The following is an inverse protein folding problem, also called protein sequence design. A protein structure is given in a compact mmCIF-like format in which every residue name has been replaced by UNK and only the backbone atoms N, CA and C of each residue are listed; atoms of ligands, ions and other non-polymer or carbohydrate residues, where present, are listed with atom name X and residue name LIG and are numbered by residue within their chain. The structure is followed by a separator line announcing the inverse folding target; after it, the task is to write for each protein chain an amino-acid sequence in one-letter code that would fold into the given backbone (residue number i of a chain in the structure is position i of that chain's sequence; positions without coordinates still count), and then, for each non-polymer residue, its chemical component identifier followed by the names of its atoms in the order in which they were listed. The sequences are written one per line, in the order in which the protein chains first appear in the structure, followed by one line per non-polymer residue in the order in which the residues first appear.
data_IF_685024333311
#
_entry.id   IF_685024333311
#
_cell.length_a   1.000
_cell.length_b   1.000
_cell.length_c   1.000
_cell.angle_alpha   90.00
_cell.angle_beta   90.00
_cell.angle_gamma   90.00
#
_symmetry.space_group_name_H-M   'P 1'
#
loop_
_entity.id
_entity.type
_entity.pdbx_description
1 polymer ?
#
# COMPACT_ATOMS: atom_id res chain seq x y z
N UNK A 1 17.20 25.22 5.08
CA UNK A 1 17.85 24.00 5.19
C UNK A 1 19.13 24.00 3.72
N UNK A 2 20.13 23.52 4.59
CA UNK A 2 21.01 23.82 3.10
C UNK A 2 20.74 22.93 1.76
N UNK A 3 21.41 23.18 0.79
CA UNK A 3 21.39 22.03 -0.33
C UNK A 3 22.32 20.54 0.09
N UNK A 4 23.27 21.27 0.99
CA UNK A 4 24.68 20.25 1.72
C UNK A 4 23.70 19.36 2.32
N UNK A 5 23.11 19.74 3.28
CA UNK A 5 22.26 18.72 4.54
C UNK A 5 21.31 17.77 3.64
N UNK A 6 20.72 18.47 2.51
CA UNK A 6 19.58 17.26 1.68
C UNK A 6 20.37 16.44 0.82
N UNK A 7 21.45 16.87 0.31
CA UNK A 7 22.74 15.56 -0.43
C UNK A 7 23.23 14.79 0.90
N UNK A 8 23.52 15.14 1.87
CA UNK A 8 23.92 13.96 2.60
C UNK A 8 22.63 13.40 3.51
N UNK A 9 21.85 13.48 3.88
CA UNK A 9 20.17 12.53 4.06
C UNK A 9 20.35 12.13 3.28
N UNK A 10 20.10 12.28 1.73
CA UNK A 10 19.71 11.50 0.62
C UNK A 10 20.55 10.37 0.30
N UNK A 11 22.13 10.83 0.43
CA UNK A 11 23.04 9.59 0.55
C UNK A 11 23.65 8.77 1.66
N UNK A 12 23.17 9.56 2.67
CA UNK A 12 23.17 8.17 4.14
C UNK A 12 22.07 7.76 3.91
N UNK A 13 20.49 7.99 3.29
CA UNK A 13 19.50 6.68 2.98
C UNK A 13 19.77 6.03 2.32
N UNK A 14 20.39 6.40 0.56
CA UNK A 14 20.66 5.63 -0.40
C UNK A 14 21.77 4.59 0.30
N UNK A 15 22.91 4.61 1.12
CA UNK A 15 23.88 3.69 1.83
C UNK A 15 23.42 2.83 2.60
N UNK A 16 22.58 2.99 3.37
CA UNK A 16 21.69 2.25 4.82
C UNK A 16 20.78 1.38 3.56
N UNK A 17 20.07 1.79 2.23
CA UNK A 17 19.75 0.55 1.81
C UNK A 17 20.30 -0.38 0.97
N UNK A 18 21.44 0.08 0.64
CA UNK A 18 22.43 -0.91 0.25
C UNK A 18 23.15 -2.18 1.26
N UNK A 19 22.88 -1.83 2.75
CA UNK A 19 23.54 -2.41 3.64
C UNK A 19 22.68 -3.41 4.02
N UNK A 20 21.07 -3.58 3.88
CA UNK A 20 20.43 -4.42 4.38
C UNK A 20 20.65 -5.65 4.02
N UNK A 21 21.23 -6.51 4.76
CA UNK A 21 21.44 -8.02 3.89
C UNK A 21 20.40 -8.46 3.25
N UNK A 22 21.21 -9.10 1.98
CA UNK A 22 20.06 -9.97 0.93
C UNK A 22 20.43 -11.27 1.63
N UNK A 23 19.51 -12.01 1.11
CA UNK A 23 19.23 -13.51 1.57
C UNK A 23 18.73 -14.17 2.39
N UNK A 24 17.76 -13.81 3.08
CA UNK A 24 17.01 -15.05 3.62
C UNK A 24 15.44 -14.37 3.19
N UNK A 25 15.02 -12.67 3.04
CA UNK A 25 13.84 -12.16 3.03
C UNK A 25 13.26 -12.36 1.12
N UNK A 26 14.26 -13.40 0.61
CA UNK A 26 14.12 -13.66 -0.68
C UNK A 26 13.28 -14.90 -1.14
N UNK A 27 13.27 -15.78 -0.01
CA UNK A 27 12.51 -17.19 0.31
C UNK A 27 11.23 -16.90 0.49
N UNK A 28 10.83 -16.01 1.81
CA UNK A 28 9.31 -15.48 2.19
C UNK A 28 9.00 -14.70 0.96
N UNK A 29 9.55 -13.87 0.18
CA UNK A 29 8.35 -13.70 -1.69
C UNK A 29 8.25 -14.41 -2.30
N UNK A 30 9.02 -15.05 -2.84
CA UNK A 30 9.22 -16.14 -3.77
C UNK A 30 7.60 -17.41 -3.04
N UNK A 31 7.19 -17.55 -1.57
CA UNK A 31 5.89 -18.14 -1.35
C UNK A 31 5.09 -17.22 -1.48
N UNK A 32 4.72 -16.10 -1.73
CA UNK A 32 3.66 -15.46 -1.90
C UNK A 32 2.95 -15.84 -3.37
N UNK A 33 4.22 -16.20 -4.30
CA UNK A 33 3.65 -15.96 -5.95
C UNK A 33 3.79 -17.52 -5.72
N UNK A 34 3.11 -18.04 -7.18
CA UNK A 34 2.81 -19.13 -7.84
C UNK A 34 5.06 -19.41 -8.50
N UNK A 35 5.62 -20.13 -8.69
CA UNK A 35 6.76 -19.82 -9.50
C UNK A 35 6.52 -19.74 -11.05
N UNK A 36 5.32 -19.95 -11.12
CA UNK A 36 5.08 -19.48 -12.23
C UNK A 36 5.08 -17.94 -12.72
N UNK A 37 4.12 -17.00 -12.03
CA UNK A 37 4.23 -15.61 -11.53
C UNK A 37 5.46 -15.45 -11.53
N UNK A 38 6.06 -15.89 -10.41
CA UNK A 38 7.63 -15.18 -10.25
C UNK A 38 8.51 -15.04 -11.69
N UNK A 39 8.29 -15.55 -12.05
CA UNK A 39 8.75 -15.76 -13.41
C UNK A 39 8.44 -15.10 -14.68
N UNK A 40 7.65 -14.96 -14.57
CA UNK A 40 6.63 -13.58 -15.68
C UNK A 40 7.11 -12.50 -15.18
N UNK A 41 7.18 -12.40 -13.70
CA UNK A 41 7.82 -10.83 -13.32
C UNK A 41 9.01 -10.63 -13.43
N UNK A 42 9.84 -11.42 -13.51
CA UNK A 42 11.20 -11.43 -14.13
C UNK A 42 11.86 -11.56 -15.25
N UNK A 43 10.63 -11.40 -16.08
CA UNK A 43 10.72 -12.06 -18.09
C UNK A 43 10.97 -10.52 -18.59
N UNK A 44 12.16 -10.07 -19.54
CA UNK A 44 12.20 -9.10 -20.25
C UNK A 44 11.50 -8.90 -21.19
N UNK A 45 10.71 -9.70 -21.54
CA UNK A 45 9.18 -9.74 -21.99
C UNK A 45 7.80 -10.29 -21.78
N UNK A 46 6.94 -8.94 -21.42
CA UNK A 46 6.09 -9.57 -20.80
C UNK A 46 4.68 -10.32 -21.88
N UNK A 47 4.43 -11.71 -21.25
CA UNK A 47 3.54 -12.42 -22.79
C UNK A 47 1.92 -12.34 -22.11
N UNK A 48 1.67 -11.07 -22.41
CA UNK A 48 0.54 -10.48 -22.36
C UNK A 48 -0.71 -11.29 -23.14
N UNK A 49 -1.73 -11.16 -22.42
CA UNK A 49 -2.99 -11.73 -23.31
C UNK A 49 -4.00 -10.96 -23.59
N UNK A 50 -3.87 -9.55 -23.35
CA UNK A 50 -4.33 -8.59 -23.74
C UNK A 50 -3.45 -7.28 -23.54
N UNK A 51 -3.44 -6.05 -24.33
CA UNK A 51 -2.49 -5.25 -24.62
C UNK A 51 -3.73 -3.91 -24.29
N UNK A 52 -3.70 -3.19 -23.53
CA UNK A 52 -4.30 -1.66 -23.47
C UNK A 52 -3.32 -0.21 -23.76
N UNK A 53 -3.82 0.17 -24.61
CA UNK A 53 -2.84 1.16 -24.98
C UNK A 53 -3.92 2.76 -25.56
N UNK A 54 -4.05 3.79 -25.08
CA UNK A 54 -4.54 5.12 -25.05
C UNK A 54 -4.49 5.47 -26.30
N UNK A 55 -3.44 5.22 -27.07
CA UNK A 55 -3.14 5.77 -28.33
C UNK A 55 -3.88 4.78 -29.41
N UNK A 56 -4.53 3.72 -29.23
CA UNK A 56 -4.76 3.22 -30.14
C UNK A 56 -3.87 2.48 -30.66
N UNK A 57 -2.93 2.03 -30.30
CA UNK A 57 -1.47 1.03 -30.42
C UNK A 57 -2.10 -0.72 -29.66
N UNK A 58 -2.95 -0.68 -28.95
CA UNK A 58 -2.99 -2.27 -28.12
C UNK A 58 -4.52 -2.34 -28.91
N UNK A 59 -5.08 -3.75 -28.29
CA UNK A 59 -6.06 -4.19 -28.26
C UNK A 59 -7.80 -3.35 -27.46
N UNK A 60 -7.52 -3.02 -26.83
CA UNK A 60 -8.51 -2.05 -26.43
C UNK A 60 -7.44 -0.28 -26.24
N UNK A 61 -8.43 0.88 -25.77
CA UNK A 61 -8.15 2.26 -25.41
C UNK A 61 -8.48 2.30 -23.81
N UNK A 62 -9.01 1.38 -23.12
CA UNK A 62 -9.79 1.44 -21.96
C UNK A 62 -9.50 -0.05 -21.20
N UNK A 63 -9.12 0.13 -20.23
CA UNK A 63 -8.99 -0.99 -19.09
C UNK A 63 -10.00 -1.52 -19.01
N UNK A 64 -11.39 -0.93 -18.96
CA UNK A 64 -12.46 -1.38 -18.30
C UNK A 64 -12.92 -2.75 -19.08
N UNK A 65 -12.75 -2.22 -20.56
CA UNK A 65 -13.08 -3.06 -21.61
C UNK A 65 -12.07 -4.08 -21.74
N UNK A 66 -11.14 -3.98 -21.37
CA UNK A 66 -10.09 -5.45 -21.50
C UNK A 66 -10.45 -6.41 -20.21
N UNK A 67 -10.73 -5.77 -19.05
CA UNK A 67 -11.45 -6.68 -18.09
C UNK A 67 -12.70 -7.12 -18.07
N UNK A 68 -13.37 -6.71 -19.35
CA UNK A 68 -14.94 -7.13 -19.35
C UNK A 68 -14.59 -8.49 -20.12
N UNK A 69 -13.74 -8.50 -21.28
CA UNK A 69 -13.71 -9.55 -22.34
C UNK A 69 -12.68 -10.15 -21.21
N UNK A 70 -11.86 -10.55 -20.55
CA UNK A 70 -11.52 -11.53 -19.62
C UNK A 70 -12.02 -12.51 -19.13
N UNK A 71 -11.70 -13.75 -19.09
CA UNK A 71 -12.37 -15.05 -18.71
C UNK A 71 -12.97 -15.06 -17.57
N UNK A 72 -14.15 -15.58 -17.14
CA UNK A 72 -14.25 -15.74 -16.13
C UNK A 72 -14.39 -16.88 -15.02
N UNK A 73 -13.68 -17.32 -13.78
CA UNK A 73 -13.52 -18.03 -12.88
C UNK A 73 -12.31 -18.52 -13.57
N UNK A 74 -11.73 -18.08 -14.51
CA UNK A 74 -10.50 -18.59 -14.92
C UNK A 74 -9.21 -19.07 -13.90
N UNK A 75 -9.14 -20.60 -13.83
CA UNK A 75 -7.59 -20.87 -13.41
C UNK A 75 -6.40 -20.70 -14.05
N UNK A 76 -6.32 -20.25 -15.02
CA UNK A 76 -5.03 -19.49 -15.96
C UNK A 76 -4.81 -17.99 -15.59
N UNK A 77 -4.05 -17.91 -15.14
CA UNK A 77 -3.70 -16.05 -15.38
C UNK A 77 -3.57 -15.61 -16.85
N UNK A 78 -4.47 -14.45 -16.52
CA UNK A 78 -4.74 -13.88 -17.56
C UNK A 78 -4.12 -12.18 -17.39
N UNK A 79 -3.20 -12.14 -18.29
CA UNK A 79 -2.14 -10.87 -18.45
C UNK A 79 -2.64 -9.81 -19.04
N UNK A 80 -3.26 -8.69 -18.39
CA UNK A 80 -3.26 -7.35 -19.19
C UNK A 80 -2.17 -6.54 -19.06
N UNK A 81 -1.46 -6.10 -19.72
CA UNK A 81 -0.64 -5.10 -20.26
C UNK A 81 -0.99 -3.60 -20.55
N UNK A 82 -0.65 -2.89 -19.71
CA UNK A 82 -1.66 -1.76 -19.89
C UNK A 82 0.15 -0.24 -20.20
N UNK A 83 0.55 0.23 -21.82
CA UNK A 83 1.04 1.19 -21.72
C UNK A 83 1.17 2.12 -21.10
N UNK A 84 2.11 3.06 -20.86
CA UNK A 84 1.99 4.53 -20.41
C UNK A 84 1.04 5.34 -20.91
N UNK A 85 1.03 5.88 -20.15
CA UNK A 85 -0.45 7.07 -19.72
C UNK A 85 -1.12 7.01 -18.67
N UNK A 86 -1.54 8.58 -18.49
CA UNK A 86 -2.97 8.53 -17.59
C UNK A 86 -4.06 8.28 -17.80
N UNK A 87 -4.75 7.23 -17.48
CA UNK A 87 -5.94 6.40 -18.16
C UNK A 87 -7.44 7.28 -16.88
N UNK A 88 -7.77 8.15 -17.01
CA UNK A 88 -8.84 8.35 -16.37
C UNK A 88 -10.14 7.78 -16.40
N UNK A 89 -10.12 6.69 -15.51
CA UNK A 89 -10.84 5.32 -15.86
C UNK A 89 -11.01 4.83 -14.09
N UNK A 90 -12.77 4.82 -14.01
CA UNK A 90 -12.54 3.78 -12.66
C UNK A 90 -12.73 2.17 -12.33
N UNK A 91 -12.06 1.22 -12.62
CA UNK A 91 -11.93 0.27 -12.98
C UNK A 91 -12.23 -0.71 -11.61
N UNK A 92 -12.91 -1.60 -11.78
CA UNK A 92 -13.12 -2.23 -10.64
C UNK A 92 -12.95 -3.86 -11.58
N UNK A 93 -12.37 -4.88 -10.94
CA UNK A 93 -12.25 -6.11 -10.97
C UNK A 93 -13.17 -7.03 -10.56
N UNK A 94 -14.34 -7.38 -10.79
CA UNK A 94 -15.46 -8.26 -10.14
C UNK A 94 -15.03 -9.41 -9.32
N UNK A 95 -15.57 -9.65 -8.52
CA UNK A 95 -15.42 -11.28 -7.75
C UNK A 95 -15.40 -12.33 -8.69
N UNK A 96 -15.84 -12.31 -10.31
CA UNK A 96 -15.64 -13.69 -11.43
C UNK A 96 -14.50 -13.43 -11.62
N UNK A 97 -13.71 -12.28 -11.83
CA UNK A 97 -12.45 -12.34 -12.69
C UNK A 97 -11.30 -12.77 -11.96
N UNK A 98 -11.19 -14.33 -12.20
CA UNK A 98 -9.95 -14.32 -11.09
C UNK A 98 -8.81 -14.33 -11.79
N UNK A 99 -7.87 -14.58 -11.09
CA UNK A 99 -6.19 -14.77 -11.37
C UNK A 99 -5.89 -13.85 -12.43
N UNK A 100 -6.50 -12.84 -12.91
CA UNK A 100 -6.57 -11.48 -13.57
C UNK A 100 -4.74 -10.75 -12.69
N UNK A 101 -3.66 -10.66 -13.98
CA UNK A 101 -2.67 -9.88 -13.23
C UNK A 101 -2.46 -8.27 -14.63
N UNK A 102 -2.32 -7.47 -14.11
CA UNK A 102 -2.44 -6.25 -14.93
C UNK A 102 -0.38 -5.65 -14.59
N UNK A 103 0.07 -5.23 -15.53
CA UNK A 103 1.61 -4.99 -15.73
C UNK A 103 1.23 -3.13 -16.26
N UNK A 104 2.02 -2.32 -15.96
CA UNK A 104 2.33 -1.06 -16.51
C UNK A 104 3.61 -1.09 -16.90
N UNK A 105 3.88 0.05 -17.64
CA UNK A 105 5.29 0.06 -17.95
C UNK A 105 6.17 0.95 -17.44
N UNK A 106 5.57 1.15 -15.74
CA UNK A 106 6.58 1.39 -14.89
C UNK A 106 5.43 2.42 -13.65
N UNK A 107 5.92 2.25 -12.58
CA UNK A 107 4.92 2.80 -11.54
C UNK A 107 4.72 4.64 -11.63
N UNK A 108 5.61 5.20 -12.31
CA UNK A 108 5.21 6.42 -12.80
C UNK A 108 4.69 6.73 -14.38
N UNK A 109 4.87 6.11 -14.80
CA UNK A 109 4.40 5.71 -16.32
C UNK A 109 2.92 4.83 -16.72
N UNK A 110 2.56 4.55 -15.83
CA UNK A 110 0.92 3.89 -16.73
C UNK A 110 0.32 4.15 -14.65
N UNK A 111 -0.62 5.16 -15.51
CA UNK A 111 -1.27 5.76 -14.37
C UNK A 111 -3.28 5.67 -14.18
N UNK A 112 -3.67 5.33 -12.85
CA UNK A 112 -5.59 5.03 -13.64
C UNK A 112 -5.70 6.16 -12.24
N UNK A 113 -6.88 7.18 -12.61
CA UNK A 113 -6.68 8.48 -11.74
C UNK A 113 -8.06 8.21 -11.67
N UNK A 114 -8.66 8.85 -11.00
CA UNK A 114 -10.61 9.44 -10.30
C UNK A 114 -9.96 10.73 -9.12
N UNK A 115 -11.47 10.72 -8.72
CA UNK A 115 -11.68 12.02 -7.88
C UNK A 115 -12.86 11.76 -7.37
N UNK A 116 -13.55 10.33 -7.33
CA UNK A 116 -14.70 10.26 -6.35
C UNK A 116 -14.01 10.55 -4.57
N UNK A 117 -14.79 10.88 -4.26
CA UNK A 117 -14.92 11.31 -2.98
C UNK A 117 -16.25 11.52 -2.29
N UNK A 118 -16.41 11.47 -1.03
CA UNK A 118 -17.44 11.24 0.18
C UNK A 118 -17.99 12.95 -0.36
N UNK A 119 -17.57 14.21 -0.54
CA UNK A 119 -18.35 15.54 -0.83
C UNK A 119 -18.89 15.81 -2.55
N UNK A 120 -18.30 14.22 -3.06
CA UNK A 120 -18.91 14.07 -4.50
C UNK A 120 -19.54 13.19 -4.32
N UNK A 121 -20.29 12.80 -3.45
CA UNK A 121 -21.51 11.97 -3.42
C UNK A 121 -21.10 10.68 -3.32
N UNK A 122 -20.18 9.78 -2.95
CA UNK A 122 -19.47 8.52 -2.75
C UNK A 122 -19.03 8.05 -1.61
N UNK A 123 -19.38 7.30 -0.71
CA UNK A 123 -18.93 6.84 0.34
C UNK A 123 -17.90 6.47 0.53
N UNK A 124 -16.91 6.13 1.39
CA UNK A 124 -15.58 5.35 1.16
C UNK A 124 -15.52 4.32 0.56
N UNK A 125 -15.96 3.46 0.47
CA UNK A 125 -16.09 2.23 -0.05
C UNK A 125 -16.31 2.39 -1.35
N UNK A 126 -17.30 3.00 -2.17
CA UNK A 126 -17.38 3.42 -3.27
C UNK A 126 -16.60 4.88 -3.70
N UNK A 127 -15.81 5.21 -3.20
CA UNK A 127 -14.67 6.27 -3.59
C UNK A 127 -13.78 6.01 -4.53
N UNK A 128 -13.47 4.38 -4.64
CA UNK A 128 -12.53 4.07 -5.24
C UNK A 128 -12.26 4.08 -6.57
N UNK A 129 -10.59 4.63 -6.69
CA UNK A 129 -10.62 4.38 -8.25
C UNK A 129 -10.09 3.68 -8.91
N UNK A 130 -9.78 2.50 -8.18
CA UNK A 130 -9.40 0.90 -8.40
C UNK A 130 -9.66 -0.13 -7.33
N UNK A 131 -10.95 -0.97 -7.85
CA UNK A 131 -11.25 -1.68 -6.86
C UNK A 131 -11.06 -2.99 -7.58
N UNK A 132 -10.85 -4.61 -6.60
CA UNK A 132 -10.34 -5.59 -6.48
C UNK A 132 -11.22 -6.44 -5.78
N UNK A 133 -12.05 -6.82 -6.16
CA UNK A 133 -13.25 -7.97 -5.80
C UNK A 133 -12.56 -9.75 -6.28
N UNK A 134 -11.99 -9.48 -7.33
CA UNK A 134 -11.37 -10.95 -7.71
C UNK A 134 -10.78 -11.37 -7.29
N UNK A 135 -10.38 -12.99 -6.73
CA UNK A 135 -9.29 -13.28 -6.62
C UNK A 135 -8.00 -13.46 -6.96
N UNK A 136 -7.11 -13.66 -5.96
CA UNK A 136 -5.57 -13.59 -6.30
C UNK A 136 -5.31 -12.71 -7.64
N UNK A 137 -5.38 -11.42 -7.52
CA UNK A 137 -5.26 -10.66 -8.49
C UNK A 137 -3.78 -10.10 -7.88
N UNK A 138 -3.11 -9.48 -9.28
CA UNK A 138 -1.96 -9.06 -9.50
C UNK A 138 -1.90 -7.60 -10.18
N UNK A 139 -0.85 -6.63 -9.57
CA UNK A 139 -0.73 -5.39 -10.22
C UNK A 139 1.18 -5.46 -9.94
N UNK A 140 1.58 -4.47 -11.05
CA UNK A 140 2.90 -4.65 -11.51
C UNK A 140 3.69 -3.51 -12.05
N UNK A 141 4.01 -2.84 -11.93
CA UNK A 141 4.34 -1.66 -12.10
C UNK A 141 2.95 -0.26 -12.60
N UNK A 142 2.16 -0.14 -11.76
CA UNK A 142 1.19 0.75 -12.15
C UNK A 142 0.82 1.68 -10.80
N UNK A 143 0.56 3.06 -11.27
CA UNK A 143 -0.10 3.70 -9.87
C UNK A 143 -1.48 4.09 -10.12
N UNK A 144 -2.07 3.60 -8.45
CA UNK A 144 -3.54 3.88 -8.79
C UNK A 144 -3.78 5.40 -7.79
N UNK A 145 -4.40 6.28 -8.49
CA UNK A 145 -4.18 7.72 -7.73
C UNK A 145 -6.06 7.64 -7.78
N UNK A 146 -6.19 8.59 -6.61
CA UNK A 146 -7.04 9.60 -6.25
C UNK A 146 -6.82 11.05 -6.14
N UNK A 147 -7.58 12.49 -7.06
CA UNK A 147 -7.08 13.09 -7.19
C UNK A 147 -7.80 14.45 -6.05
N UNK A 148 -9.31 13.64 -5.57
CA UNK A 148 -10.27 14.66 -5.46
C UNK A 148 -9.16 15.97 -4.32
N UNK A 149 -8.59 15.33 -3.11
CA UNK A 149 -7.98 16.31 -2.96
C UNK A 149 -8.27 16.45 -1.13
N UNK A 150 -7.66 17.41 -0.24
CA UNK A 150 -7.58 16.74 1.30
C UNK A 150 -8.81 17.61 1.57
N UNK A 151 -9.56 18.73 0.89
CA UNK A 151 -10.74 19.08 1.21
C UNK A 151 -11.73 18.16 0.82
N UNK A 152 -12.01 16.91 0.04
CA UNK A 152 -13.06 16.87 -0.09
C UNK A 152 -13.28 14.97 0.99
N UNK A 153 -12.68 14.85 2.08
CA UNK A 153 -13.19 14.36 2.82
C UNK A 153 -12.15 12.49 2.50
N UNK A 154 -13.05 11.40 2.41
CA UNK A 154 -12.31 10.24 2.31
C UNK A 154 -12.66 9.73 0.84
N UNK A 155 -11.51 9.85 0.30
CA UNK A 155 -11.53 9.21 -1.70
C UNK A 155 -10.69 8.21 -2.12
N UNK A 156 -10.92 7.27 -1.79
CA UNK A 156 -9.64 5.90 -2.04
C UNK A 156 -9.21 5.90 -3.26
N UNK A 157 -7.66 5.83 -3.84
CA UNK A 157 -7.46 5.06 -4.71
C UNK A 157 -7.46 3.99 -5.17
N UNK A 158 -7.09 2.83 -3.95
CA UNK A 158 -7.19 1.37 -4.20
C UNK A 158 -8.05 1.06 -2.94
N UNK A 159 -9.00 0.24 -3.93
CA UNK A 159 -10.06 -0.73 -2.81
C UNK A 159 -9.13 -2.60 -2.88
N UNK A 160 -9.11 -3.28 -1.97
CA UNK A 160 -8.72 -4.25 -2.59
C UNK A 160 -9.80 -5.62 -1.38
N UNK A 161 -10.81 -6.29 -2.02
CA UNK A 161 -10.85 -6.95 -1.46
C UNK A 161 -10.74 -8.62 -1.94
N UNK A 162 -9.78 -8.52 -2.51
CA UNK A 162 -8.96 -10.11 -3.46
C UNK A 162 -8.21 -10.92 -2.15
N UNK A 163 -8.26 -12.05 -2.54
CA UNK A 163 -7.73 -13.41 -1.20
C UNK A 163 -6.78 -13.23 -1.88
N UNK A 164 -5.46 -13.53 -1.71
CA UNK A 164 -4.57 -13.83 -2.11
C UNK A 164 -4.14 -12.49 -3.00
N UNK A 165 -4.01 -11.28 -3.23
CA UNK A 165 -3.82 -10.17 -4.11
C UNK A 165 -2.50 -9.45 -4.05
N UNK A 166 -1.59 -9.51 -4.60
CA UNK A 166 -0.29 -8.81 -4.98
C UNK A 166 -0.44 -7.64 -5.46
N UNK A 167 0.36 -6.51 -5.05
CA UNK A 167 0.88 -5.11 -5.65
C UNK A 167 1.86 -5.15 -5.70
N UNK A 168 3.37 -5.23 -6.51
CA UNK A 168 4.20 -5.11 -6.69
C UNK A 168 4.94 -3.75 -7.93
N UNK A 169 5.66 -3.33 -7.22
CA UNK A 169 5.98 -1.79 -7.77
C UNK A 169 4.88 -0.78 -7.91
N UNK A 170 4.06 -0.91 -6.87
CA UNK A 170 2.67 -0.34 -7.48
C UNK A 170 3.07 1.53 -6.84
N UNK A 171 2.48 2.52 -6.85
CA UNK A 171 1.94 3.63 -6.49
C UNK A 171 0.43 3.73 -6.08
N UNK A 172 0.45 4.14 -4.95
CA UNK A 172 -0.78 4.26 -4.44
C UNK A 172 -0.79 5.89 -4.34
N UNK A 173 -1.48 6.97 -4.94
CA UNK A 173 -1.73 8.22 -4.20
C UNK A 173 -2.78 8.61 -4.29
N UNK A 174 -3.14 9.48 -2.48
CA UNK A 174 -4.32 10.10 -2.54
C UNK A 174 -4.00 10.96 -1.39
N UNK A 175 -5.17 11.48 -0.34
CA UNK A 175 -5.31 11.63 0.28
C UNK A 175 -5.55 11.15 1.73
N UNK A 176 -7.11 11.40 2.16
CA UNK A 176 -7.57 11.03 3.06
C UNK A 176 -7.79 9.34 2.75
N UNK A 177 -7.94 8.40 3.64
CA UNK A 177 -8.58 6.90 3.26
C UNK A 177 -7.41 6.40 1.38
N UNK A 178 -6.42 6.62 1.08
CA UNK A 178 -5.87 6.34 0.16
C UNK A 178 -5.57 5.08 -0.41
N UNK A 179 -5.61 4.03 0.42
CA UNK A 179 -5.01 2.45 -0.02
C UNK A 179 -6.17 1.99 1.38
N UNK A 180 -7.69 1.32 0.90
CA UNK A 180 -8.30 0.51 1.66
C UNK A 180 -7.80 -1.27 1.20
N UNK A 181 -7.06 -1.95 1.92
CA UNK A 181 -6.83 -3.28 2.43
C UNK A 181 -8.23 -3.61 3.05
N UNK A 182 -9.42 -3.90 2.21
CA UNK A 182 -10.58 -3.73 3.18
C UNK A 182 -10.68 -5.22 4.01
N UNK A 183 -10.18 -6.31 3.35
CA UNK A 183 -10.21 -8.02 4.01
C UNK A 183 -9.42 -8.87 3.14
N UNK A 184 -9.39 -10.08 3.53
CA UNK A 184 -8.51 -11.29 3.60
C UNK A 184 -7.19 -10.82 3.19
N UNK A 185 -6.46 -11.40 2.47
CA UNK A 185 -4.96 -12.01 2.67
C UNK A 185 -4.49 -10.88 1.17
N UNK A 186 -3.54 -10.23 1.57
CA UNK A 186 -3.19 -9.39 0.63
C UNK A 186 -1.41 -8.99 0.63
N UNK A 187 -0.52 -8.93 -0.16
CA UNK A 187 0.63 -8.26 -0.16
C UNK A 187 1.60 -7.51 -0.69
N UNK A 188 1.90 -6.12 -0.19
CA UNK A 188 2.21 -5.05 -1.00
C UNK A 188 3.81 -5.03 -0.81
N UNK A 189 4.76 -4.97 -2.48
CA UNK A 189 5.85 -5.09 -2.22
C UNK A 189 6.81 -4.11 -3.13
N UNK A 190 7.57 -3.17 -2.32
CA UNK A 190 8.23 -2.43 -3.20
C UNK A 190 7.33 -1.14 -3.66
N UNK A 191 6.55 -0.52 -3.06
CA UNK A 191 5.28 0.15 -3.63
C UNK A 191 5.12 1.43 -2.88
N UNK A 192 5.15 2.27 -3.53
CA UNK A 192 4.93 3.73 -2.86
C UNK A 192 3.63 4.22 -2.50
N UNK A 193 3.20 4.37 -0.97
CA UNK A 193 2.05 4.50 -0.58
C UNK A 193 2.15 5.91 -0.17
N UNK A 194 0.85 6.83 -0.68
CA UNK A 194 0.94 8.40 -0.03
C UNK A 194 -0.66 8.75 0.16
N UNK A 195 -0.69 9.84 1.45
CA UNK A 195 -2.20 10.33 1.85
C UNK A 195 -1.57 10.60 2.98
N UNK A 196 -2.88 11.84 3.89
CA UNK A 196 -2.80 12.22 4.76
C UNK A 196 -3.44 11.19 6.23
N UNK A 197 -4.78 11.64 6.60
CA UNK A 197 -5.54 10.74 7.48
C UNK A 197 -5.56 9.29 6.80
N UNK A 198 -5.87 8.53 7.68
CA UNK A 198 -5.96 7.19 7.65
C UNK A 198 -5.42 6.88 6.39
N UNK A 199 -4.63 6.89 5.31
CA UNK A 199 -4.46 6.89 4.58
C UNK A 199 -4.14 5.51 3.89
N UNK A 200 -3.62 4.08 5.02
CA UNK A 200 -3.89 3.03 5.00
C UNK A 200 -4.77 2.53 6.12
N UNK A 201 -5.94 1.95 5.78
CA UNK A 201 -7.14 1.30 6.49
C UNK A 201 -7.75 0.26 6.12
N UNK A 202 -8.44 -0.78 6.94
CA UNK A 202 -8.90 -1.82 6.42
C UNK A 202 -9.03 -3.02 8.19
N UNK A 203 -9.14 -4.36 7.55
CA UNK A 203 -9.59 -5.36 8.30
C UNK A 203 -8.98 -6.81 8.09
N UNK A 204 -8.24 -6.28 6.14
CA UNK A 204 -7.01 -7.34 5.83
C UNK A 204 -5.71 -7.97 6.80
N UNK A 205 -5.63 -9.36 6.15
CA UNK A 205 -4.47 -9.66 6.49
C UNK A 205 -3.30 -9.22 5.70
N UNK A 206 -3.02 -8.32 6.00
CA UNK A 206 -1.84 -7.40 5.09
C UNK A 206 -0.51 -7.13 5.07
N UNK A 207 0.59 -8.06 4.65
CA UNK A 207 2.14 -7.28 4.34
C UNK A 207 2.35 -6.05 3.75
N UNK A 208 3.42 -5.04 4.15
CA UNK A 208 4.11 -4.09 3.78
C UNK A 208 5.20 -4.50 3.94
N UNK A 209 6.13 -4.84 2.45
CA UNK A 209 7.71 -5.17 2.35
C UNK A 209 8.14 -4.34 1.75
N UNK A 210 9.64 -3.77 1.83
CA UNK A 210 10.23 -2.92 1.11
C UNK A 210 9.31 -1.59 0.67
N UNK A 211 8.40 -1.15 1.37
CA UNK A 211 7.43 -0.16 1.09
C UNK A 211 8.11 1.46 1.40
N UNK A 212 7.82 2.38 0.46
CA UNK A 212 8.04 3.64 1.32
C UNK A 212 6.73 4.02 1.49
N UNK A 213 6.55 4.43 2.52
CA UNK A 213 4.64 5.02 2.99
C UNK A 213 5.19 6.27 3.50
N UNK A 214 4.49 7.42 3.17
CA UNK A 214 4.85 8.62 2.50
C UNK A 214 3.19 9.77 3.05
N UNK A 215 3.43 9.95 4.11
CA UNK A 215 2.39 11.19 4.56
C UNK A 215 2.62 12.49 3.71
N UNK A 216 1.64 13.64 3.64
CA UNK A 216 1.44 14.36 3.15
C UNK A 216 1.40 15.63 3.91
N UNK A 217 1.32 16.94 3.74
CA UNK A 217 0.84 17.90 4.59
C UNK A 217 -1.05 17.68 4.78
N UNK A 218 -1.51 17.35 6.23
CA UNK A 218 -2.63 17.84 6.18
C UNK A 218 -3.46 18.93 6.35
N UNK A 219 -4.99 19.30 6.38
CA UNK A 219 -5.10 20.45 6.53
C UNK A 219 -5.03 21.07 7.99
N UNK A 220 -5.02 22.17 8.19
CA UNK A 220 -4.78 22.73 9.72
C UNK A 220 -5.74 22.28 10.90
N UNK A 221 -5.45 21.23 11.86
CA UNK A 221 -6.11 20.88 13.15
C UNK A 221 -6.22 19.12 12.72
N UNK A 222 -5.72 18.47 11.71
CA UNK A 222 -5.67 17.04 11.40
C UNK A 222 -4.33 16.64 11.82
N UNK A 223 -4.35 15.67 12.32
CA UNK A 223 -2.77 14.21 12.03
C UNK A 223 -2.82 13.48 11.19
N UNK A 224 -1.85 12.98 11.16
CA UNK A 224 -1.63 12.18 10.18
C UNK A 224 -1.27 10.77 10.69
N UNK A 225 -1.39 9.19 10.53
CA UNK A 225 -1.00 7.94 10.66
C UNK A 225 -0.03 7.31 9.34
N UNK A 226 0.83 7.38 10.11
CA UNK A 226 2.23 6.41 9.15
C UNK A 226 3.19 7.53 8.60
N UNK A 227 4.33 7.70 8.57
CA UNK A 227 5.90 8.36 8.41
C UNK A 227 5.97 9.01 6.90
N UNK A 228 6.29 10.40 7.25
CA UNK A 228 6.20 11.79 6.65
C UNK A 228 7.19 12.19 6.63
N UNK A 229 7.48 13.25 5.22
CA UNK A 229 8.86 13.97 4.85
C UNK A 229 8.19 15.16 6.27
N UNK A 230 9.49 15.74 6.91
CA UNK A 230 9.53 16.84 7.60
C UNK A 230 8.16 17.85 7.85
N UNK A 231 7.73 17.60 8.23
CA UNK A 231 6.37 19.18 8.37
C UNK A 231 5.77 19.08 10.01
N UNK A 232 5.06 19.90 10.06
CA UNK A 232 4.18 20.27 11.73
C UNK A 232 3.28 19.77 12.29
N UNK A 233 2.89 18.61 11.02
CA UNK A 233 1.71 17.90 11.42
C UNK A 233 1.80 16.56 12.39
N UNK A 234 1.46 16.89 13.56
CA UNK A 234 1.60 15.26 14.39
C UNK A 234 1.31 14.18 13.03
N UNK A 235 2.77 13.02 13.24
CA UNK A 235 2.26 12.05 12.67
C UNK A 235 2.31 10.91 13.80
N UNK A 236 1.41 9.47 13.66
CA UNK A 236 1.37 8.55 14.61
C UNK A 236 1.55 7.31 13.62
N UNK A 237 2.15 5.98 14.40
CA UNK A 237 2.03 4.55 13.77
C UNK A 237 0.83 4.12 13.25
N UNK A 238 -0.59 4.92 14.02
CA UNK A 238 -1.82 4.30 13.60
C UNK A 238 -3.08 4.93 14.94
N UNK A 239 -4.25 4.43 14.54
CA UNK A 239 -5.09 4.31 15.60
C UNK A 239 -6.16 3.41 15.73
N UNK A 240 -6.51 3.38 16.73
CA UNK A 240 -7.47 1.88 16.70
C UNK A 240 -9.28 2.02 16.07
N UNK A 241 -9.33 2.01 15.34
CA UNK A 241 -10.80 2.64 14.47
C UNK A 241 -11.94 1.28 14.91
N UNK A 242 -10.99 0.02 15.55
CA UNK A 242 -12.00 -1.33 16.04
C UNK A 242 -11.06 -1.70 17.79
N UNK A 243 -12.12 -2.33 18.21
CA UNK A 243 -11.95 -3.04 19.62
C UNK A 243 -10.73 -3.81 19.30
N UNK A 244 -10.25 -4.58 18.23
CA UNK A 244 -9.06 -5.60 18.48
C UNK A 244 -8.26 -5.40 17.57
N UNK A 245 -8.00 -3.69 17.14
CA UNK A 245 -6.94 -3.05 16.08
C UNK A 245 -5.91 -3.86 16.01
N UNK A 246 -4.98 -4.19 15.19
CA UNK A 246 -3.74 -4.91 15.24
C UNK A 246 -2.63 -4.22 14.23
N UNK A 247 -1.67 -3.67 14.60
CA UNK A 247 -0.45 -3.61 14.03
C UNK A 247 0.54 -3.47 13.90
N UNK A 248 1.73 -4.01 13.64
CA UNK A 248 3.38 -4.28 13.59
C UNK A 248 4.30 -3.74 12.95
N UNK A 249 5.30 -2.64 13.48
CA UNK A 249 5.86 -2.02 12.69
C UNK A 249 7.40 -3.12 13.14
N UNK A 250 7.76 -3.57 11.90
CA UNK A 250 9.36 -4.29 12.31
C UNK A 250 10.06 -4.16 11.66
N UNK A 251 11.27 -4.09 11.90
CA UNK A 251 12.48 -3.33 11.00
C UNK A 251 12.39 -2.48 9.94
N UNK A 252 11.65 -1.35 10.42
CA UNK A 252 11.01 -0.22 9.28
C UNK A 252 12.09 0.71 10.08
N UNK A 253 12.29 1.71 9.12
CA UNK A 253 13.39 2.99 9.38
C UNK A 253 12.12 4.28 9.71
N UNK A 254 11.83 4.48 10.31
CA UNK A 254 11.38 5.66 11.14
C UNK A 254 12.19 6.97 11.17
N UNK A 255 11.94 8.28 10.52
CA UNK A 255 12.27 9.36 10.68
C UNK A 255 11.93 10.32 11.52
N UNK A 256 12.63 11.45 11.80
CA UNK A 256 12.09 11.93 13.15
C UNK A 256 10.51 12.74 13.14
N UNK A 257 9.47 12.42 12.18
CA UNK A 257 8.42 13.17 11.87
C UNK A 257 7.10 12.23 13.27
N UNK A 258 7.95 11.28 13.56
CA UNK A 258 6.72 10.35 13.98
C UNK A 258 6.83 11.14 15.92
N UNK A 259 5.36 11.50 16.01
CA UNK A 259 5.06 11.76 17.60
C UNK A 259 6.07 10.90 18.65
N UNK A 260 7.04 10.77 18.97
CA UNK A 260 7.24 10.14 20.95
C UNK A 260 6.16 9.05 21.20
N UNK A 261 5.02 9.67 21.21
CA UNK A 261 4.14 9.21 22.09
C UNK A 261 3.78 7.81 21.10
N UNK A 262 3.89 7.11 19.71
CA UNK A 262 4.11 6.62 18.68
C UNK A 262 2.42 6.41 18.24
N UNK A 263 1.01 6.17 19.05
CA UNK A 263 0.05 5.66 18.82
C UNK A 263 -1.26 6.97 19.26
N UNK A 264 -2.23 6.96 18.23
CA UNK A 264 -3.04 8.14 18.39
C UNK A 264 -3.98 7.61 18.81
N UNK A 265 -5.12 8.35 20.17
CA UNK A 265 -5.98 7.47 20.85
C UNK A 265 -7.25 7.76 19.60
N UNK A 266 -8.01 6.58 19.55
CA UNK A 266 -9.36 6.83 18.89
C UNK A 266 -10.14 7.55 20.25
N UNK A 267 -11.70 8.07 19.77
CA UNK A 267 -12.64 8.61 20.16
C UNK A 267 -13.23 7.56 20.96
N UNK A 268 -13.02 6.01 21.10
CA UNK A 268 -13.40 5.22 22.10
C UNK A 268 -12.17 4.81 22.66
N UNK A 269 -12.16 4.28 23.87
CA UNK A 269 -11.11 3.19 24.53
C UNK A 269 -11.35 1.99 23.96
N UNK A 270 -9.99 1.50 23.57
CA UNK A 270 -9.23 0.39 22.84
C UNK A 270 -8.24 0.02 23.29
N UNK A 271 -7.71 0.39 24.51
CA UNK A 271 -6.13 0.25 24.86
C UNK A 271 -5.92 -0.63 25.33
N UNK A 272 -6.84 -1.68 25.79
CA UNK A 272 -6.66 -2.67 26.38
C UNK A 272 -6.87 -3.89 25.66
N UNK A 273 -7.19 -3.99 24.56
CA UNK A 273 -7.66 -5.15 23.94
C UNK A 273 -7.09 -4.68 22.11
N UNK A 274 -6.01 -3.80 21.63
CA UNK A 274 -5.58 -3.83 20.58
C UNK A 274 -4.37 -4.20 21.17
N UNK A 275 -4.12 -4.77 20.24
CA UNK A 275 -2.01 -5.19 19.30
C UNK A 275 -1.71 -4.16 18.92
N UNK A 276 -0.47 -3.46 19.75
CA UNK A 276 0.09 -2.58 18.28
C UNK A 276 1.30 -2.79 18.65
N UNK A 277 2.59 -3.27 17.68
CA UNK A 277 3.40 -3.74 18.12
C UNK A 277 4.90 -2.85 16.99
N UNK A 278 6.08 -3.22 18.35
CA UNK A 278 7.27 -2.80 17.26
C UNK A 278 8.54 -3.50 18.07
N UNK A 279 9.25 -4.03 16.20
CA UNK A 279 10.27 -4.48 16.84
C UNK A 279 11.54 -4.19 16.23
N UNK A 280 12.61 -3.96 16.56
CA UNK A 280 13.97 -4.03 15.82
C UNK A 280 13.80 -2.38 14.57
N UNK A 281 13.19 -1.64 14.92
CA UNK A 281 12.84 -0.53 14.21
C UNK A 281 14.05 0.68 14.00
N UNK A 282 14.53 1.14 13.27
CA UNK A 282 15.37 2.43 13.31
C UNK A 282 15.01 3.53 13.01
N UNK A 283 15.89 4.68 12.98
CA UNK A 283 15.81 6.13 12.83
C UNK A 283 15.54 6.81 13.97
N UNK A 284 15.54 8.18 13.81
CA UNK A 284 15.42 9.03 14.52
C UNK A 284 14.21 9.26 15.41
N UNK A 285 12.96 8.36 14.93
CA UNK A 285 11.42 7.99 15.17
C UNK A 285 11.14 6.89 16.12
N UNK A 286 12.27 5.99 15.97
CA UNK A 286 12.18 4.50 16.47
C UNK A 286 12.48 4.75 17.81
N UNK A 287 12.40 5.59 18.65
CA UNK A 287 12.69 5.31 20.30
C UNK A 287 11.81 5.23 20.74
N UNK A 288 11.48 3.83 21.63
CA UNK A 288 10.07 3.99 22.45
C UNK A 288 9.79 4.14 23.71
N UNK A 289 10.80 5.45 24.21
CA UNK A 289 11.12 5.76 25.82
C UNK A 289 10.06 6.32 26.32
N UNK A 290 9.36 6.65 25.13
CA UNK A 290 7.94 7.70 25.35
C UNK A 290 6.87 7.49 24.22
N UNK A 291 6.61 6.37 24.57
CA UNK A 291 5.18 5.51 23.53
C UNK A 291 4.30 5.07 25.18
N UNK A 292 2.78 5.52 24.18
CA UNK A 292 2.17 5.73 25.46
C UNK A 292 2.09 4.18 26.20
N UNK A 293 1.47 4.03 27.11
CA UNK A 293 1.61 3.17 28.33
C UNK A 293 0.47 2.59 28.33
N UNK A 294 0.03 2.20 27.32
CA UNK A 294 -0.99 1.07 27.01
C UNK A 294 -0.86 -0.49 26.82
N UNK A 295 -2.08 -1.00 27.37
CA UNK A 295 -1.80 -2.73 27.67
C UNK A 295 -1.50 -3.02 26.59
N UNK A 296 -2.18 -2.52 25.37
CA UNK A 296 -1.90 -3.00 24.09
C UNK A 296 -1.00 -3.17 23.65
N UNK A 297 -0.29 -1.90 23.98
CA UNK A 297 1.29 -2.18 22.95
C UNK A 297 2.48 -2.53 23.61
N UNK A 298 3.37 -2.75 22.65
CA UNK A 298 4.24 -4.15 23.02
C UNK A 298 5.37 -3.73 22.32
N UNK A 299 6.66 -4.01 22.71
CA UNK A 299 7.70 -3.77 22.22
C UNK A 299 8.14 -5.51 22.22
N UNK A 300 8.33 -5.86 21.23
CA UNK A 300 8.14 -7.45 20.25
C UNK A 300 10.03 -7.88 20.92
N UNK A 301 9.89 -9.35 21.26
CA UNK A 301 10.98 -10.11 20.56
C UNK A 301 11.49 -10.70 19.67
N UNK A 302 12.33 -11.35 19.11
CA UNK A 302 12.56 -12.12 17.70
C UNK A 302 11.24 -12.96 18.04
N UNK A 303 10.90 -13.72 18.89
CA UNK A 303 9.81 -15.11 18.72
C UNK A 303 8.59 -14.04 18.46
N UNK A 304 8.31 -13.31 19.30
CA UNK A 304 6.90 -12.56 18.96
C UNK A 304 7.07 -11.97 17.35
N UNK A 305 8.41 -11.43 16.84
CA UNK A 305 8.40 -11.18 16.25
C UNK A 305 7.81 -12.10 14.89
N UNK A 306 8.49 -13.07 15.10
CA UNK A 306 8.56 -14.47 13.86
C UNK A 306 6.92 -14.82 13.36
N UNK A 307 5.59 -14.61 14.25
CA UNK A 307 4.71 -14.37 14.03
C UNK A 307 4.16 -13.62 13.24
N UNK A 308 4.54 -12.79 12.45
CA UNK A 308 4.43 -12.09 11.55
C UNK A 308 5.43 -11.34 10.61
N UNK A 309 6.17 -12.64 10.55
CA UNK A 309 6.72 -12.97 9.21
C UNK A 309 5.46 -13.18 7.90
N UNK A 310 5.91 -13.26 6.59
CA UNK A 310 5.32 -13.37 5.71
C UNK A 310 4.92 -14.66 5.36
N UNK A 311 5.86 -15.91 5.91
CA UNK A 311 5.69 -17.23 5.98
C UNK A 311 4.68 -17.53 6.92
N UNK A 312 3.91 -17.13 7.45
CA UNK A 312 3.00 -17.10 8.88
C UNK A 312 1.05 -16.49 7.88
N UNK A 313 1.38 -15.58 6.90
CA UNK A 313 0.39 -15.20 6.35
C UNK A 313 -0.36 -15.94 5.15
N UNK A 314 0.40 -17.56 4.91
CA UNK A 314 -0.07 -18.08 4.00
C UNK A 314 -1.26 -18.82 4.30
#
# INVERSE_FOLDING_TARGET
MSLEKVTTLVNDQWAYVQQMPDDTVGHDFQSWFDSHDWKLMQADAISANITVASDGSGDFTSIMEAVKVAPNNSLARFVIYIKKATYKEYVSIPQNKWNIMMVGDGMDQTIISGSHSNTTGYGTYGSATFAVDGQQFVAVDITFENTAGPKEGQAVALRSDSDFSIFYRCGIRGYQDSLYPHKLHQFYRECRISGTVDFIFGDATVVFQKCEILPRQALPGQSNTITAQANPTPTFLGRPWKTYSRTVFMETFMSNIINPEGWLRWTSSFESTLFYGEYKNTGPGASTDKRVNWPGVHILDSSQAQLYTVSQFR
#
